data_IF_406895707007
#
_entry.id   IF_406895707007
#
_cell.length_a   1.000
_cell.length_b   1.000
_cell.length_c   1.000
_cell.angle_alpha   90.00
_cell.angle_beta   90.00
_cell.angle_gamma   90.00
#
_symmetry.space_group_name_H-M   'P 1'
#
loop_
_entity.id
_entity.type
_entity.pdbx_description
1 polymer ?
#
# COMPACT_ATOMS: atom_id res chain seq x y z
N UNK A 1 17.99 23.40 -6.18
CA UNK A 1 16.59 24.03 -6.28
C UNK A 1 16.31 25.85 -5.81
N UNK A 2 16.41 26.01 -4.37
CA UNK A 2 16.31 27.47 -3.87
C UNK A 2 16.92 28.26 -4.73
N UNK A 3 18.32 27.67 -4.89
CA UNK A 3 19.38 28.91 -5.89
C UNK A 3 18.48 29.59 -7.30
N UNK A 4 18.37 28.40 -7.77
CA UNK A 4 18.15 28.48 -9.11
C UNK A 4 17.05 29.76 -9.15
N UNK A 5 15.93 28.85 -8.49
CA UNK A 5 14.24 30.04 -8.48
C UNK A 5 14.47 31.18 -8.01
N UNK A 6 15.35 31.35 -7.08
CA UNK A 6 16.33 33.03 -6.19
C UNK A 6 16.86 33.10 -7.72
N UNK A 7 17.40 33.27 -8.30
CA UNK A 7 18.42 33.55 -9.51
C UNK A 7 17.24 34.27 -11.16
N UNK A 8 16.31 33.39 -10.77
CA UNK A 8 15.26 33.38 -11.77
C UNK A 8 14.35 34.92 -11.64
N UNK A 9 14.29 35.33 -10.44
CA UNK A 9 13.81 36.18 -9.47
C UNK A 9 14.65 37.46 -9.60
N UNK A 10 16.03 37.50 -9.36
CA UNK A 10 16.79 38.33 -9.29
C UNK A 10 17.43 38.83 -10.71
N UNK A 11 17.11 37.99 -11.89
CA UNK A 11 17.13 38.40 -13.16
C UNK A 11 16.42 39.41 -13.72
N UNK A 12 15.44 39.91 -13.10
CA UNK A 12 14.23 40.58 -13.70
C UNK A 12 13.75 41.90 -13.13
N UNK A 13 15.20 42.05 -12.00
CA UNK A 13 15.33 43.47 -11.35
C UNK A 13 13.90 43.59 -10.33
N UNK A 14 14.11 42.38 -9.47
CA UNK A 14 12.67 41.85 -8.71
C UNK A 14 12.81 43.53 -7.43
N UNK A 15 12.00 43.58 -7.16
CA UNK A 15 11.52 44.19 -5.27
C UNK A 15 11.94 43.63 -4.84
N UNK A 16 12.60 43.77 -3.34
CA UNK A 16 13.37 43.46 -2.29
C UNK A 16 12.27 42.33 -1.84
N UNK A 17 10.66 42.86 -1.51
CA UNK A 17 10.01 42.34 -1.21
C UNK A 17 9.49 41.14 -1.55
N UNK A 18 9.36 40.89 -2.94
CA UNK A 18 9.62 39.42 -3.67
C UNK A 18 10.47 38.24 -3.17
N UNK A 19 11.39 38.88 -3.16
CA UNK A 19 12.40 38.11 -2.81
C UNK A 19 12.52 37.65 -1.11
N UNK A 20 11.95 38.10 -0.30
CA UNK A 20 11.64 37.99 1.46
C UNK A 20 10.23 37.05 1.25
N UNK A 21 8.85 37.30 0.12
CA UNK A 21 7.93 36.43 0.00
C UNK A 21 8.25 34.97 -0.47
N UNK A 22 8.82 34.93 -1.89
CA UNK A 22 10.13 33.66 -2.24
C UNK A 22 10.56 32.75 -1.17
N UNK A 23 11.07 33.56 0.13
CA UNK A 23 12.21 33.05 0.92
C UNK A 23 11.55 32.45 2.03
N UNK A 24 10.30 33.35 2.43
CA UNK A 24 9.24 33.12 3.29
C UNK A 24 8.48 31.20 2.62
N UNK A 25 7.95 31.79 1.78
CA UNK A 25 7.20 30.46 1.27
C UNK A 25 7.93 29.41 1.14
N UNK A 26 9.03 29.44 0.45
CA UNK A 26 9.93 28.28 0.71
C UNK A 26 10.31 27.89 1.67
N UNK A 27 10.92 28.70 2.87
CA UNK A 27 11.06 28.04 4.05
C UNK A 27 9.71 27.37 4.53
N UNK A 28 8.91 28.01 4.54
CA UNK A 28 7.53 27.07 4.93
C UNK A 28 6.66 26.17 4.64
N UNK A 29 6.83 25.95 3.05
CA UNK A 29 7.57 24.17 2.44
C UNK A 29 8.34 23.26 3.12
N UNK A 30 9.42 23.99 3.37
CA UNK A 30 10.55 23.14 3.83
C UNK A 30 10.02 22.72 4.65
N UNK A 31 9.92 23.51 6.34
CA UNK A 31 9.40 23.50 7.16
C UNK A 31 8.37 22.47 7.56
N UNK A 32 7.21 22.60 6.67
CA UNK A 32 6.32 21.42 6.39
C UNK A 32 6.41 19.80 6.30
N UNK A 33 7.58 19.98 5.31
CA UNK A 33 7.95 18.80 4.76
C UNK A 33 9.02 18.25 5.83
N UNK A 34 9.35 18.61 6.65
CA UNK A 34 10.19 18.59 8.06
C UNK A 34 11.04 17.68 7.42
N UNK A 35 10.87 16.05 7.75
CA UNK A 35 12.29 14.71 7.56
C UNK A 35 11.74 14.41 5.97
N UNK A 36 10.52 14.28 5.66
CA UNK A 36 10.73 14.33 4.37
C UNK A 36 11.67 14.62 2.79
N UNK A 37 11.99 14.07 2.52
CA UNK A 37 13.41 14.27 1.29
C UNK A 37 12.35 15.53 0.09
N UNK A 38 12.88 16.64 -0.17
CA UNK A 38 12.49 17.45 -0.67
C UNK A 38 12.49 16.79 -2.38
N UNK A 39 13.23 16.67 -2.88
CA UNK A 39 13.73 15.86 -4.27
C UNK A 39 12.62 14.69 -4.05
N UNK A 40 12.37 14.13 -3.09
CA UNK A 40 11.19 13.19 -3.65
C UNK A 40 10.04 13.14 -3.43
N UNK A 41 9.46 14.35 -2.77
CA UNK A 41 8.44 15.32 -3.36
C UNK A 41 8.22 15.69 -4.22
N UNK A 42 9.20 16.49 -4.60
CA UNK A 42 9.37 17.21 -5.52
C UNK A 42 9.31 16.25 -7.12
N UNK A 43 9.51 14.94 -7.11
CA UNK A 43 9.02 14.32 -8.36
C UNK A 43 7.71 14.09 -8.18
N UNK A 44 7.72 13.67 -7.07
CA UNK A 44 6.13 12.77 -7.19
C UNK A 44 5.31 13.61 -7.47
N UNK A 45 5.30 15.34 -7.21
CA UNK A 45 4.38 16.53 -7.66
C UNK A 45 4.16 16.55 -8.76
N UNK A 46 6.18 16.85 -9.54
CA UNK A 46 6.48 17.00 -10.67
C UNK A 46 5.16 15.94 -11.83
N UNK A 47 5.39 14.71 -11.39
CA UNK A 47 5.05 13.38 -12.56
C UNK A 47 3.51 13.60 -12.27
N UNK A 48 3.32 14.34 -11.09
CA UNK A 48 1.65 14.30 -10.78
C UNK A 48 0.61 15.46 -11.70
N UNK A 49 1.78 16.91 -12.59
CA UNK A 49 1.27 17.78 -12.94
C UNK A 49 2.46 18.10 -14.49
N UNK A 50 3.24 17.10 -14.51
CA UNK A 50 3.92 17.67 -15.71
C UNK A 50 4.31 16.15 -16.22
N UNK A 51 4.87 16.50 -17.37
CA UNK A 51 5.31 15.18 -18.47
C UNK A 51 6.21 14.46 -17.49
N UNK A 52 6.21 13.27 -17.87
CA UNK A 52 7.01 12.05 -17.17
C UNK A 52 8.58 12.51 -17.12
N UNK A 53 8.59 12.74 -15.66
CA UNK A 53 10.32 12.85 -15.32
C UNK A 53 11.20 11.65 -14.44
N UNK A 54 12.55 10.56 -14.41
CA UNK A 54 13.19 10.60 -13.23
C UNK A 54 13.96 11.37 -12.92
N UNK A 55 14.13 10.92 -11.61
CA UNK A 55 14.89 11.70 -10.43
C UNK A 55 16.41 12.38 -11.38
N UNK A 56 17.19 10.95 -11.87
CA UNK A 56 18.60 11.89 -12.60
C UNK A 56 18.17 13.38 -13.65
N UNK A 57 17.04 13.30 -14.34
CA UNK A 57 16.36 14.68 -15.05
C UNK A 57 15.97 15.72 -13.81
N UNK A 58 15.60 15.08 -13.06
CA UNK A 58 14.09 16.63 -12.43
C UNK A 58 14.49 18.05 -12.57
N UNK A 59 15.72 18.21 -12.01
CA UNK A 59 16.21 19.17 -11.87
C UNK A 59 16.11 19.85 -12.77
N UNK A 60 17.17 19.16 -14.04
CA UNK A 60 16.82 20.10 -15.46
C UNK A 60 15.93 20.34 -15.85
N UNK A 61 14.57 19.15 -15.70
CA UNK A 61 13.28 19.83 -16.44
C UNK A 61 12.55 20.71 -15.94
N UNK A 62 12.96 20.63 -14.62
CA UNK A 62 12.22 21.81 -13.36
C UNK A 62 12.88 23.43 -14.29
N UNK A 63 14.52 23.22 -14.29
CA UNK A 63 15.17 24.28 -15.01
C UNK A 63 14.45 25.07 -16.36
N UNK A 64 13.73 23.98 -17.19
CA UNK A 64 13.60 24.22 -18.67
C UNK A 64 11.86 24.78 -18.58
N UNK A 65 11.48 24.47 -17.51
CA UNK A 65 9.89 25.10 -18.00
C UNK A 65 9.80 25.70 -16.49
N UNK A 66 10.75 26.68 -15.52
CA UNK A 66 10.99 27.82 -14.51
C UNK A 66 11.60 28.60 -15.10
N UNK A 67 11.41 29.69 -16.00
CA UNK A 67 12.49 30.25 -16.49
C UNK A 67 12.05 31.78 -16.35
N UNK A 68 10.95 32.03 -16.00
CA UNK A 68 10.43 33.51 -15.60
C UNK A 68 9.75 33.47 -14.08
N UNK A 69 9.68 34.93 -13.15
CA UNK A 69 9.20 35.00 -12.26
C UNK A 69 8.01 34.47 -12.38
N UNK A 70 6.32 34.48 -13.10
CA UNK A 70 5.56 33.87 -13.17
C UNK A 70 5.34 32.60 -12.86
N UNK A 71 6.01 31.67 -13.55
CA UNK A 71 6.11 30.00 -13.48
C UNK A 71 7.16 29.62 -11.69
N UNK A 72 7.93 30.77 -10.97
CA UNK A 72 8.64 30.76 -9.92
C UNK A 72 7.33 30.68 -8.94
N UNK A 73 6.70 31.58 -9.06
CA UNK A 73 5.67 31.74 -7.92
C UNK A 73 4.14 30.90 -8.34
N UNK A 74 3.84 29.86 -9.85
CA UNK A 74 3.25 29.64 -9.98
C UNK A 74 3.91 28.18 -9.35
N UNK A 75 5.05 27.41 -9.59
CA UNK A 75 5.82 26.78 -8.84
C UNK A 75 5.82 26.16 -7.69
N UNK A 76 5.89 27.77 -6.65
CA UNK A 76 5.97 27.55 -5.52
C UNK A 76 4.01 26.93 -5.08
N UNK A 77 3.43 27.89 -5.46
CA UNK A 77 1.84 27.95 -5.14
C UNK A 77 1.40 26.12 -5.56
N UNK A 78 1.40 26.03 -6.71
CA UNK A 78 1.46 24.48 -7.13
C UNK A 78 1.73 23.53 -5.92
N UNK A 79 3.10 23.87 -5.39
CA UNK A 79 3.72 22.67 -4.51
C UNK A 79 2.88 22.74 -2.78
N UNK A 80 2.49 24.02 -2.85
CA UNK A 80 1.83 24.27 -1.65
C UNK A 80 0.20 23.70 -1.34
N UNK A 81 -0.41 23.61 -2.70
CA UNK A 81 -1.46 23.40 -2.54
C UNK A 81 -1.20 21.44 -2.48
N UNK A 82 -0.31 21.14 -2.74
CA UNK A 82 -0.15 19.32 -3.02
C UNK A 82 0.57 18.73 -1.67
N UNK A 83 1.24 19.56 -0.87
CA UNK A 83 2.24 18.91 0.43
C UNK A 83 1.32 18.01 1.38
N UNK A 84 0.32 18.88 1.16
CA UNK A 84 -0.37 18.44 2.74
C UNK A 84 -1.19 16.93 2.14
N UNK A 85 -1.40 16.33 0.75
CA UNK A 85 -1.80 14.97 0.44
C UNK A 85 -0.74 14.26 0.42
N UNK A 86 0.61 15.12 0.20
CA UNK A 86 1.98 14.09 -0.29
C UNK A 86 2.36 13.96 1.41
N UNK A 87 1.79 14.39 2.50
CA UNK A 87 2.22 14.19 3.56
C UNK A 87 1.53 13.43 4.56
N UNK A 88 0.01 13.26 4.15
CA UNK A 88 -0.57 12.47 4.63
C UNK A 88 -0.42 10.66 3.63
N UNK A 89 0.18 10.11 2.75
CA UNK A 89 0.09 9.56 2.03
C UNK A 89 1.77 9.21 2.61
N UNK A 90 2.62 9.73 3.00
CA UNK A 90 3.98 9.36 3.40
C UNK A 90 3.76 9.11 4.86
N UNK A 91 3.03 10.26 5.91
CA UNK A 91 3.04 9.82 6.89
C UNK A 91 1.18 9.70 7.91
N UNK A 92 0.75 9.01 7.33
CA UNK A 92 -0.58 9.07 7.30
C UNK A 92 -0.51 8.97 9.46
N UNK A 93 -0.15 8.70 9.93
CA UNK A 93 -0.26 8.88 11.13
C UNK A 93 -0.21 10.45 11.92
N UNK A 94 0.16 11.15 11.40
CA UNK A 94 0.76 12.41 11.76
C UNK A 94 -0.43 13.36 10.90
N UNK A 95 -1.63 13.01 9.81
CA UNK A 95 -2.06 13.84 9.16
C UNK A 95 -3.58 14.06 9.88
N UNK A 96 -3.85 15.17 10.47
CA UNK A 96 -5.31 15.66 10.82
C UNK A 96 -6.33 15.98 10.27
N UNK A 97 -5.73 16.38 8.96
CA UNK A 97 -7.02 16.87 8.76
C UNK A 97 -7.84 16.14 7.37
N UNK A 98 -7.60 14.97 7.28
CA UNK A 98 -8.09 13.77 6.52
C UNK A 98 -9.35 12.89 6.89
N UNK A 99 -10.21 12.40 5.98
CA UNK A 99 -11.09 11.20 6.86
C UNK A 99 -9.90 10.14 7.61
N UNK A 100 -10.93 9.75 8.13
CA UNK A 100 -9.74 8.17 8.70
C UNK A 100 -9.85 7.22 7.78
N UNK A 101 -10.57 7.03 6.70
CA UNK A 101 -10.46 6.12 5.81
C UNK A 101 -9.16 6.23 5.25
N UNK A 102 -9.10 7.61 4.79
CA UNK A 102 -7.60 7.88 3.52
C UNK A 102 -7.20 7.61 4.22
N UNK A 103 -6.59 8.13 5.50
CA UNK A 103 -5.52 7.52 6.57
C UNK A 103 -5.53 6.27 6.55
N UNK A 104 -5.97 5.41 6.94
CA UNK A 104 -5.90 3.96 6.76
C UNK A 104 -5.48 3.47 5.57
N UNK A 105 -6.11 4.03 4.60
CA UNK A 105 -5.20 3.71 2.87
C UNK A 105 -4.30 4.11 2.94
N UNK A 106 -3.99 4.84 3.28
CA UNK A 106 -2.47 5.35 3.11
C UNK A 106 -1.55 4.57 4.15
N UNK A 107 -1.44 4.29 5.20
CA UNK A 107 -1.20 3.36 6.16
C UNK A 107 -1.08 1.91 5.49
N UNK A 108 -2.10 1.70 4.51
CA UNK A 108 -1.90 0.15 4.06
C UNK A 108 -0.83 0.28 2.77
N UNK A 109 -1.06 1.42 2.27
CA UNK A 109 0.10 2.14 0.95
C UNK A 109 1.64 1.66 1.53
N UNK A 110 1.63 2.22 2.35
CA UNK A 110 3.00 2.66 3.32
C UNK A 110 3.10 1.45 3.97
N UNK A 111 2.66 0.44 4.44
CA UNK A 111 2.54 -0.75 4.75
C UNK A 111 3.06 -2.15 4.23
N UNK A 112 2.44 -1.61 2.38
CA UNK A 112 2.93 -2.40 1.40
C UNK A 112 4.26 -1.43 0.88
N UNK A 113 4.70 -0.83 1.22
CA UNK A 113 5.59 0.05 0.51
C UNK A 113 5.56 0.63 -0.92
N UNK A 114 4.30 0.76 -1.23
CA UNK A 114 3.64 0.86 -2.62
C UNK A 114 3.27 2.54 -2.99
N UNK A 115 4.29 3.40 -3.20
CA UNK A 115 4.60 4.72 -3.42
C UNK A 115 4.15 5.65 -4.76
N UNK A 116 3.91 4.47 -6.04
CA UNK A 116 4.15 4.35 -7.23
C UNK A 116 2.42 5.39 -7.22
N UNK A 117 1.02 5.37 -6.55
CA UNK A 117 0.04 6.07 -7.15
C UNK A 117 0.07 7.44 -6.45
N UNK A 118 1.48 8.04 -5.55
CA UNK A 118 1.16 8.94 -5.08
C UNK A 118 0.92 9.89 -6.33
N UNK A 119 1.33 10.05 -7.45
CA UNK A 119 1.60 11.00 -8.41
C UNK A 119 -0.12 11.34 -8.72
N UNK A 120 -0.72 10.10 -8.93
CA UNK A 120 -1.97 10.11 -9.51
C UNK A 120 -3.32 10.99 -8.10
N UNK A 121 -2.56 10.22 -7.08
CA UNK A 121 -3.21 10.54 -5.88
C UNK A 121 -3.49 12.14 -5.47
N UNK A 122 -2.05 12.62 -5.50
CA UNK A 122 -2.33 14.14 -5.64
C UNK A 122 -3.26 14.93 -6.93
N UNK A 123 -3.00 14.37 -8.23
CA UNK A 123 -3.84 14.92 -9.13
C UNK A 123 -5.35 14.50 -8.61
N UNK A 124 -5.50 13.40 -8.23
CA UNK A 124 -7.12 13.11 -8.10
C UNK A 124 -7.80 13.83 -6.67
N UNK A 125 -6.90 14.28 -5.81
CA UNK A 125 -6.92 15.06 -4.53
C UNK A 125 -7.30 16.48 -5.34
N UNK A 126 -6.62 17.06 -6.11
CA UNK A 126 -7.38 18.00 -6.50
C UNK A 126 -8.81 18.27 -7.71
N UNK A 127 -8.74 17.76 -8.61
CA UNK A 127 -9.72 17.32 -9.44
C UNK A 127 -11.22 16.16 -9.06
N UNK A 128 -10.64 15.42 -7.62
CA UNK A 128 -11.97 15.15 -6.95
C UNK A 128 -12.62 15.42 -6.14
N UNK A 129 -13.72 15.01 -6.24
CA UNK A 129 -14.61 15.73 -4.68
C UNK A 129 -14.02 14.27 -3.68
N UNK A 130 -14.51 14.85 -2.03
CA UNK A 130 -13.72 14.03 -1.24
C UNK A 130 -14.12 12.76 -1.30
N UNK A 131 -15.19 12.15 -1.76
CA UNK A 131 -16.11 10.74 -1.57
C UNK A 131 -15.36 9.76 -2.25
N UNK A 132 -15.18 10.73 -4.28
CA UNK A 132 -14.74 9.92 -4.79
C UNK A 132 -13.12 9.73 -4.70
N UNK A 133 -12.46 10.65 -4.38
CA UNK A 133 -11.15 10.14 -4.10
C UNK A 133 -10.92 9.67 -2.93
N UNK A 134 -11.83 9.28 -2.10
CA UNK A 134 -11.40 7.73 -0.78
C UNK A 134 -11.50 6.61 -2.02
N UNK A 135 -12.32 6.35 -2.95
CA UNK A 135 -12.43 5.50 -3.50
C UNK A 135 -11.65 4.84 -4.47
N UNK A 136 -11.35 6.20 -4.96
CA UNK A 136 -9.74 5.40 -5.76
C UNK A 136 -8.46 5.57 -4.74
N UNK A 137 -8.80 5.90 -3.96
CA UNK A 137 -7.28 5.76 -2.50
C UNK A 137 -7.35 4.11 -2.44
N UNK A 138 -8.54 3.83 -2.42
CA UNK A 138 -8.95 1.88 -2.16
C UNK A 138 -8.74 1.46 -3.04
N UNK A 139 -8.83 1.90 -3.90
CA UNK A 139 -8.86 1.25 -5.41
C UNK A 139 -7.72 0.71 -5.59
N UNK A 140 -6.72 1.78 -5.29
CA UNK A 140 -5.32 2.26 -5.64
C UNK A 140 -4.55 1.17 -4.65
N UNK A 141 -4.78 0.96 -3.14
CA UNK A 141 -4.81 -0.07 -2.43
C UNK A 141 -4.75 -1.70 -2.71
N UNK A 142 -5.86 -1.56 -3.16
CA UNK A 142 -6.25 -3.24 -4.00
C UNK A 142 -5.68 -3.58 -4.99
N UNK A 143 -5.39 -2.89 -6.12
CA UNK A 143 -4.71 -2.53 -7.07
C UNK A 143 -3.02 -2.89 -6.53
N UNK A 144 -2.56 -2.38 -5.73
CA UNK A 144 -1.51 -2.42 -4.71
C UNK A 144 -1.23 -3.93 -4.00
N UNK A 145 -2.19 -4.75 -3.45
CA UNK A 145 -2.24 -5.54 -2.90
C UNK A 145 -2.09 -7.01 -3.98
N UNK A 146 -3.14 -6.60 -4.90
CA UNK A 146 -3.10 -7.85 -5.89
C UNK A 146 -1.78 -7.56 -6.80
N UNK A 147 -1.12 -6.65 -6.81
CA UNK A 147 -0.03 -6.49 -8.34
C UNK A 147 1.60 -6.58 -7.62
N UNK A 148 1.69 -6.10 -6.07
CA UNK A 148 2.88 -5.84 -5.38
C UNK A 148 2.64 -7.06 -4.68
N UNK A 149 2.15 -7.07 -3.84
CA UNK A 149 2.25 -7.92 -2.15
C UNK A 149 1.67 -9.32 -2.58
N UNK A 150 0.75 -9.64 -3.46
CA UNK A 150 0.94 -10.55 -3.95
C UNK A 150 1.59 -11.65 -5.22
N UNK A 151 1.61 -10.67 -6.72
CA UNK A 151 1.39 -10.67 -7.46
C UNK A 151 3.34 -10.63 -7.81
N UNK A 152 3.79 -9.61 -6.94
CA UNK A 152 5.33 -9.45 -6.75
C UNK A 152 5.84 -9.00 -8.27
N UNK A 153 5.20 -8.53 -8.66
CA UNK A 153 5.26 -7.91 -10.73
C UNK A 153 5.95 -6.72 -10.26
N UNK A 154 6.45 -6.29 -11.38
CA UNK A 154 7.60 -5.41 -11.58
C UNK A 154 6.97 -4.06 -11.61
N UNK A 155 7.31 -2.71 -11.12
CA UNK A 155 6.44 -1.63 -10.78
C UNK A 155 6.46 -0.65 -12.01
N UNK A 156 7.45 -1.16 -12.57
CA UNK A 156 7.55 0.17 -13.96
C UNK A 156 6.24 0.41 -14.59
N UNK A 157 5.31 -1.08 -15.24
CA UNK A 157 4.29 -0.66 -15.70
C UNK A 157 3.12 0.28 -14.92
N UNK A 158 3.10 0.39 -13.42
CA UNK A 158 2.50 0.80 -12.31
C UNK A 158 2.57 2.19 -12.41
N UNK A 159 4.00 2.77 -12.84
CA UNK A 159 4.22 4.16 -12.28
C UNK A 159 4.07 4.99 -13.83
N UNK A 160 4.14 4.51 -15.09
CA UNK A 160 3.34 4.52 -16.23
C UNK A 160 2.08 4.83 -15.89
N UNK A 161 1.25 3.71 -15.62
CA UNK A 161 -0.12 3.66 -15.62
C UNK A 161 -0.92 4.68 -15.20
N UNK A 162 -0.04 5.05 -13.81
CA UNK A 162 -0.72 6.07 -12.58
C UNK A 162 -0.16 7.38 -13.51
N UNK A 163 1.15 7.24 -14.05
CA UNK A 163 1.52 8.84 -14.57
C UNK A 163 0.09 9.41 -15.80
N UNK A 164 -0.01 8.28 -16.35
CA UNK A 164 -1.18 8.57 -17.64
C UNK A 164 -2.86 8.81 -17.06
N UNK A 165 -2.81 8.60 -16.24
CA UNK A 165 -3.98 8.77 -15.15
C UNK A 165 -3.98 10.10 -14.74
N UNK A 166 -2.93 10.56 -14.20
CA UNK A 166 -2.66 12.11 -13.79
C UNK A 166 -2.77 12.92 -14.78
N UNK A 167 -1.94 12.59 -16.13
CA UNK A 167 -2.29 13.74 -17.43
C UNK A 167 -3.17 13.72 -17.89
N UNK A 168 -4.37 12.78 -17.79
CA UNK A 168 -5.63 12.70 -17.99
C UNK A 168 -6.32 13.57 -17.50
N UNK A 169 -6.34 13.78 -16.09
CA UNK A 169 -6.63 14.51 -15.34
C UNK A 169 -6.27 16.29 -15.07
N UNK A 170 -5.30 16.37 -15.85
CA UNK A 170 -4.56 17.92 -15.64
C UNK A 170 -5.36 18.29 -17.00
N UNK A 171 -5.34 17.64 -18.21
CA UNK A 171 -5.71 17.76 -19.24
C UNK A 171 -7.24 18.39 -19.67
N UNK A 172 -7.95 17.92 -18.96
CA UNK A 172 -9.46 18.42 -18.95
C UNK A 172 -10.21 18.74 -17.89
N UNK A 173 -9.81 20.19 -17.67
CA UNK A 173 -10.56 21.35 -16.70
C UNK A 173 -12.11 21.19 -16.74
N UNK A 174 -13.11 20.85 -17.51
CA UNK A 174 -13.99 21.25 -17.69
C UNK A 174 -15.48 19.95 -17.71
N UNK A 175 -14.44 18.76 -17.43
CA UNK A 175 -15.31 18.06 -16.99
C UNK A 175 -14.95 17.39 -15.65
N UNK A 176 -16.43 16.94 -14.61
CA UNK A 176 -16.17 16.57 -13.68
C UNK A 176 -15.53 15.28 -13.82
N UNK A 177 -14.67 14.86 -13.70
CA UNK A 177 -14.08 13.68 -12.99
C UNK A 177 -14.80 12.72 -11.80
N UNK A 178 -14.97 11.64 -12.10
CA UNK A 178 -15.62 10.55 -10.56
C UNK A 178 -14.28 9.27 -10.67
N UNK A 179 -14.78 8.71 -9.35
CA UNK A 179 -13.92 7.50 -9.28
C UNK A 179 -13.78 6.43 -10.21
N UNK A 180 -15.36 6.44 -10.94
CA UNK A 180 -15.55 5.37 -11.58
C UNK A 180 -14.28 5.53 -13.02
N UNK A 181 -14.48 7.14 -13.45
CA UNK A 181 -13.85 6.91 -14.63
C UNK A 181 -11.99 6.79 -14.47
N UNK A 182 -11.71 7.51 -13.08
CA UNK A 182 -10.33 6.79 -13.03
C UNK A 182 -9.97 5.99 -12.44
N UNK A 183 -10.68 4.99 -11.93
CA UNK A 183 -10.66 3.36 -11.70
C UNK A 183 -10.26 2.48 -13.27
N UNK A 184 -11.32 2.87 -14.05
CA UNK A 184 -11.54 2.34 -15.28
C UNK A 184 -9.74 3.11 -16.21
N UNK A 185 -9.12 4.04 -15.81
CA UNK A 185 -7.95 4.11 -16.51
C UNK A 185 -6.66 3.54 -16.13
N UNK A 186 -7.14 2.53 -14.45
CA UNK A 186 -5.89 1.68 -13.80
C UNK A 186 -6.10 0.27 -14.80
N UNK A 187 -7.39 0.01 -15.22
CA UNK A 187 -7.47 -1.33 -15.67
C UNK A 187 -6.18 -2.36 -16.00
N UNK A 188 -5.07 -1.33 -17.26
CA UNK A 188 -4.02 -2.29 -17.64
C UNK A 188 -2.94 -2.78 -16.12
N UNK A 189 -3.25 -2.18 -15.23
CA UNK A 189 -2.16 -2.27 -14.07
C UNK A 189 -3.29 -2.99 -12.75
N UNK A 190 -4.31 -3.40 -13.43
CA UNK A 190 -5.45 -4.48 -12.55
C UNK A 190 -4.93 -5.95 -12.77
N UNK A 191 -4.73 -6.88 -11.47
CA UNK A 191 -4.81 -8.26 -11.71
C UNK A 191 -5.77 -8.75 -11.62
N UNK A 192 -6.70 -9.63 -12.33
CA UNK A 192 -7.54 -9.91 -12.49
C UNK A 192 -7.56 -11.59 -11.81
N UNK A 193 -9.16 -11.64 -11.41
CA UNK A 193 -8.97 -12.61 -10.55
C UNK A 193 -8.34 -13.76 -10.49
N UNK A 194 -8.23 -14.59 -11.69
CA UNK A 194 -7.75 -16.07 -11.92
C UNK A 194 -6.26 -15.55 -11.81
N UNK A 195 -6.02 -15.17 -12.47
CA UNK A 195 -3.97 -14.66 -12.21
C UNK A 195 -4.25 -14.31 -10.54
N UNK A 196 -4.78 -13.08 -9.71
CA UNK A 196 -4.50 -13.29 -8.53
C UNK A 196 -4.58 -14.56 -7.65
N UNK A 197 -6.28 -15.33 -8.26
CA UNK A 197 -6.06 -16.35 -6.95
C UNK A 197 -4.86 -18.14 -7.37
N UNK A 198 -4.13 -18.06 -8.39
CA UNK A 198 -3.10 -18.75 -8.77
C UNK A 198 -1.63 -17.73 -8.20
N UNK A 199 -1.61 -16.80 -8.02
CA UNK A 199 -0.30 -15.92 -7.20
C UNK A 199 -0.90 -16.25 -5.78
N UNK A 200 -1.91 -15.74 -5.17
CA UNK A 200 -2.15 -16.29 -4.12
C UNK A 200 -1.91 -17.10 -3.72
N UNK A 201 -2.63 -18.45 -4.31
CA UNK A 201 -2.23 -19.77 -3.77
C UNK A 201 -0.79 -20.47 -3.65
N UNK A 202 -0.24 -19.73 -4.59
CA UNK A 202 1.78 -20.11 -3.94
C UNK A 202 2.44 -18.80 -3.69
N UNK A 203 1.34 -18.07 -2.74
CA UNK A 203 2.60 -17.02 -2.38
C UNK A 203 3.27 -17.76 -1.07
N UNK A 204 4.52 -17.20 -0.99
CA UNK A 204 5.42 -17.03 0.31
C UNK A 204 5.46 -16.06 1.26
N UNK A 205 4.91 -15.66 2.43
CA UNK A 205 5.41 -14.31 3.19
C UNK A 205 6.74 -14.53 4.10
N UNK A 206 7.96 -14.61 4.30
CA UNK A 206 8.83 -14.63 4.96
C UNK A 206 8.72 -13.82 6.13
N UNK A 207 7.47 -14.15 7.61
CA UNK A 207 7.41 -13.46 9.12
C UNK A 207 8.89 -13.19 9.47
N UNK A 208 10.06 -12.83 9.30
CA UNK A 208 11.28 -12.73 9.97
C UNK A 208 11.17 -11.38 10.18
N UNK A 209 10.85 -10.39 9.13
CA UNK A 209 10.54 -8.77 8.99
C UNK A 209 9.61 -8.41 10.00
N UNK A 210 9.49 -7.18 10.51
CA UNK A 210 8.22 -6.63 11.16
C UNK A 210 7.60 -6.32 10.01
N UNK A 211 7.71 -5.48 8.80
CA UNK A 211 6.70 -5.33 7.63
C UNK A 211 5.97 -6.40 7.60
N UNK A 212 6.59 -7.84 7.61
CA UNK A 212 6.12 -8.75 6.65
C UNK A 212 4.82 -9.36 7.41
N UNK A 213 5.43 -9.46 8.89
CA UNK A 213 4.43 -9.58 10.16
C UNK A 213 2.72 -8.53 9.91
N UNK A 214 3.06 -7.57 9.86
CA UNK A 214 2.07 -6.45 9.55
C UNK A 214 1.47 -6.61 8.27
N UNK A 215 1.90 -7.08 7.47
CA UNK A 215 1.47 -8.00 5.70
C UNK A 215 0.19 -9.10 6.43
N UNK A 216 1.13 -10.07 6.92
CA UNK A 216 0.15 -11.12 7.11
C UNK A 216 -0.72 -11.39 8.53
N UNK A 217 -0.77 -10.25 9.26
CA UNK A 217 -1.57 -10.15 10.13
C UNK A 217 -2.78 -9.07 9.08
N UNK A 218 -2.57 -7.94 8.54
CA UNK A 218 -3.50 -7.93 7.55
C UNK A 218 -4.30 -8.45 6.90
N UNK A 219 -3.95 -9.59 6.29
CA UNK A 219 -4.64 -10.11 5.08
C UNK A 219 -5.38 -11.37 5.94
N UNK A 220 -4.98 -11.82 7.22
CA UNK A 220 -5.98 -12.78 8.39
C UNK A 220 -6.91 -11.97 8.85
N UNK A 221 -6.65 -10.40 8.83
CA UNK A 221 -7.59 -9.53 9.68
C UNK A 221 -8.12 -9.42 8.89
N UNK A 222 -8.16 -9.14 7.49
CA UNK A 222 -9.23 -8.60 6.33
C UNK A 222 -10.19 -10.07 6.17
N UNK A 223 -9.46 -11.19 6.12
CA UNK A 223 -10.56 -12.77 5.78
C UNK A 223 -11.17 -13.04 6.87
N UNK A 224 -10.52 -12.75 8.58
CA UNK A 224 -11.47 -13.08 9.36
C UNK A 224 -12.52 -12.05 9.70
N UNK A 225 -12.45 -10.63 9.34
CA UNK A 225 -13.77 -10.05 9.35
C UNK A 225 -14.81 -9.92 8.25
N UNK A 226 -13.95 -10.75 6.99
CA UNK A 226 -15.23 -11.02 5.78
C UNK A 226 -15.72 -12.59 6.52
N UNK A 227 -14.86 -13.42 7.35
CA UNK A 227 -16.36 -14.87 7.36
C UNK A 227 -17.09 -14.18 8.61
N UNK A 228 -16.55 -13.62 9.61
CA UNK A 228 -17.18 -13.50 10.40
C UNK A 228 -18.18 -12.17 10.19
N UNK A 229 -18.40 -11.85 9.71
CA UNK A 229 -19.27 -10.40 8.95
C UNK A 229 -19.37 -9.30 10.29
N UNK A 230 -17.84 -9.08 10.61
CA UNK A 230 -17.82 -8.57 11.90
C UNK A 230 -16.30 -7.55 11.94
N UNK A 231 -16.07 -6.58 12.16
CA UNK A 231 -14.79 -5.94 12.11
C UNK A 231 -14.65 -5.96 13.82
N UNK A 232 -13.59 -7.34 13.86
CA UNK A 232 -12.84 -7.93 14.75
C UNK A 232 -11.70 -7.35 15.52
N UNK A 233 -10.89 -6.40 14.83
CA UNK A 233 -9.79 -5.37 14.99
C UNK A 233 -9.12 -6.52 15.28
N UNK A 234 -8.17 -7.13 14.40
CA UNK A 234 -7.44 -7.98 15.23
C UNK A 234 -5.84 -7.17 15.26
N UNK A 235 -5.65 -6.43 14.67
CA UNK A 235 -4.38 -5.17 15.04
C UNK A 235 -4.20 -5.32 16.24
N UNK A 236 -4.48 -5.87 17.32
CA UNK A 236 -4.09 -5.65 18.51
C UNK A 236 -3.12 -6.48 19.56
N UNK A 237 -2.33 -6.03 20.21
CA UNK A 237 -1.18 -6.94 20.87
C UNK A 237 -1.58 -8.12 21.32
N UNK A 238 -2.71 -8.68 21.34
CA UNK A 238 -3.70 -9.79 22.00
C UNK A 238 -3.54 -10.64 20.72
N UNK A 239 -3.52 -10.75 19.20
CA UNK A 239 -2.90 -11.22 18.14
C UNK A 239 -1.68 -11.69 17.94
N UNK A 240 -1.49 -13.02 17.21
CA UNK A 240 0.47 -13.10 17.27
C UNK A 240 -0.09 -14.27 15.78
N UNK A 241 0.45 -14.25 15.24
CA UNK A 241 0.95 -14.87 13.69
C UNK A 241 0.97 -16.62 14.45
N UNK A 242 0.39 -17.58 14.02
CA UNK A 242 0.61 -18.81 14.57
C UNK A 242 0.87 -19.27 13.36
N UNK A 243 2.12 -20.41 13.32
CA UNK A 243 2.72 -21.23 12.21
C UNK A 243 2.44 -22.50 12.39
N UNK A 244 1.08 -23.28 11.78
CA UNK A 244 0.77 -24.34 11.90
C UNK A 244 1.64 -25.58 12.17
N UNK A 245 2.60 -25.71 10.99
CA UNK A 245 3.77 -26.44 11.16
C UNK A 245 4.83 -25.43 11.26
N UNK A 246 5.63 -25.52 12.75
CA UNK A 246 6.87 -24.42 13.23
C UNK A 246 7.52 -24.05 12.63
N UNK A 247 7.81 -23.22 12.84
CA UNK A 247 9.69 -22.84 11.95
C UNK A 247 10.73 -23.30 12.76
N UNK A 248 10.56 -23.85 13.90
CA UNK A 248 11.53 -24.92 14.47
C UNK A 248 10.77 -26.11 14.77
N UNK A 249 10.19 -26.71 13.89
CA UNK A 249 10.09 -27.96 14.26
C UNK A 249 10.34 -29.45 14.72
N UNK A 250 10.32 -29.90 15.96
CA UNK A 250 10.52 -31.06 16.66
C UNK A 250 10.17 -32.53 16.12
N UNK A 251 10.61 -33.52 16.50
CA UNK A 251 10.08 -34.46 16.02
C UNK A 251 8.77 -35.24 15.92
N UNK A 252 7.93 -35.59 14.81
CA UNK A 252 6.93 -35.83 14.94
C UNK A 252 6.04 -35.37 13.90
N UNK A 253 6.34 -34.46 12.99
CA UNK A 253 5.50 -34.14 12.07
C UNK A 253 5.78 -34.72 10.44
N UNK A 254 6.62 -35.87 10.49
CA UNK A 254 6.30 -37.19 9.72
C UNK A 254 6.60 -36.26 8.18
N UNK A 255 5.78 -35.90 6.89
CA UNK A 255 5.83 -35.71 6.05
C UNK A 255 6.37 -34.54 6.01
N UNK A 256 6.81 -33.86 6.86
CA UNK A 256 7.86 -32.40 6.78
C UNK A 256 8.89 -32.56 7.36
N UNK A 257 9.51 -34.05 7.47
CA UNK A 257 11.04 -33.91 7.93
C UNK A 257 12.22 -33.98 6.75
N UNK A 258 11.55 -33.99 5.99
CA UNK A 258 12.47 -33.70 4.19
C UNK A 258 12.69 -32.29 4.08
N UNK A 259 13.87 -32.18 3.84
CA UNK A 259 14.41 -30.77 3.15
C UNK A 259 13.36 -29.84 2.47
N UNK A 260 12.76 -30.39 1.88
CA UNK A 260 11.25 -29.57 0.81
C UNK A 260 10.74 -29.11 1.76
N UNK A 261 10.03 -29.74 2.66
CA UNK A 261 9.09 -29.21 3.77
C UNK A 261 9.27 -27.80 4.37
N UNK A 262 10.83 -26.92 4.00
CA UNK A 262 11.05 -25.46 4.69
C UNK A 262 10.18 -24.57 3.54
N UNK A 263 9.61 -24.99 2.72
CA UNK A 263 8.93 -24.16 1.87
C UNK A 263 7.66 -23.91 1.97
N UNK A 264 6.94 -24.97 3.05
CA UNK A 264 5.87 -24.96 3.48
C UNK A 264 5.42 -23.72 4.97
N UNK A 265 6.61 -23.56 5.24
CA UNK A 265 6.38 -22.50 6.31
C UNK A 265 5.72 -21.26 6.56
N UNK A 266 6.23 -20.47 5.33
CA UNK A 266 5.76 -19.16 5.46
C UNK A 266 4.54 -19.36 4.37
N UNK A 267 4.33 -20.33 3.79
CA UNK A 267 3.15 -20.07 3.15
C UNK A 267 1.80 -19.76 3.90
N UNK A 268 0.67 -19.15 2.77
CA UNK A 268 0.11 -17.90 4.14
C UNK A 268 -1.26 -19.75 4.58
N UNK A 269 -0.83 -20.78 3.51
CA UNK A 269 -2.27 -21.77 3.93
C UNK A 269 -1.73 -22.82 5.56
N UNK A 270 -0.07 -21.85 5.77
CA UNK A 270 0.46 -22.90 6.86
C UNK A 270 0.24 -21.95 7.86
N UNK A 271 -0.35 -20.72 8.17
CA UNK A 271 -0.23 -19.10 9.18
C UNK A 271 -2.28 -18.88 9.51
N UNK A 272 -1.89 -18.81 10.82
CA UNK A 272 -3.13 -17.93 10.88
C UNK A 272 -3.03 -16.63 11.94
N UNK A 273 -4.03 -16.03 12.08
CA UNK A 273 -3.97 -15.34 13.86
C UNK A 273 -4.45 -16.08 14.75
N UNK A 274 -3.58 -15.27 15.84
CA UNK A 274 -4.43 -17.09 17.18
C UNK A 274 -4.61 -15.85 18.30
N UNK A 275 -5.30 -16.36 19.22
CA UNK A 275 -4.97 -15.45 20.30
C UNK A 275 -3.49 -16.10 20.75
N UNK A 276 -2.60 -14.96 21.86
CA UNK A 276 -1.32 -14.72 22.12
C UNK A 276 -1.39 -16.02 23.63
N UNK A 277 -2.46 -15.91 24.11
CA UNK A 277 -1.95 -17.46 24.97
C UNK A 277 -1.93 -18.77 24.15
N UNK A 278 -3.13 -19.30 23.43
CA UNK A 278 -3.48 -19.85 23.09
C UNK A 278 -1.62 -20.35 22.11
N UNK A 279 -1.36 -19.59 21.05
CA UNK A 279 0.16 -19.58 20.22
C UNK A 279 1.10 -19.84 21.56
N UNK A 280 1.17 -19.44 22.74
CA UNK A 280 2.22 -19.81 23.55
C UNK A 280 1.75 -21.25 24.55
N UNK A 281 0.58 -21.62 24.38
CA UNK A 281 0.24 -22.95 24.52
C UNK A 281 0.36 -23.90 23.84
N UNK A 282 0.57 -23.99 22.38
CA UNK A 282 0.79 -24.07 21.07
C UNK A 282 2.02 -24.17 21.44
N UNK A 283 3.19 -23.52 21.11
CA UNK A 283 4.38 -23.57 20.67
C UNK A 283 4.96 -24.83 19.37
N UNK A 284 5.94 -25.24 20.10
CA UNK A 284 6.41 -26.36 18.48
C UNK A 284 6.13 -27.87 18.25
N UNK A 285 4.94 -27.83 19.50
CA UNK A 285 3.95 -28.93 19.22
C UNK A 285 3.42 -29.39 18.34
N UNK A 286 3.33 -30.91 18.38
CA UNK A 286 2.80 -31.49 17.01
C UNK A 286 1.45 -31.09 16.94
N UNK A 287 0.52 -31.66 15.47
CA UNK A 287 -0.56 -30.58 14.91
C UNK A 287 -1.76 -31.52 15.97
N UNK A 288 -1.68 -32.87 15.91
CA UNK A 288 -2.69 -33.43 17.34
C UNK A 288 -3.11 -32.41 18.43
N UNK A 289 -1.82 -31.87 19.17
CA UNK A 289 -2.08 -30.91 20.38
C UNK A 289 -2.60 -29.93 19.79
N UNK A 290 -1.72 -28.88 19.06
CA UNK A 290 -1.76 -27.67 18.45
C UNK A 290 -3.64 -27.46 17.93
N UNK A 291 -4.33 -28.71 17.51
CA UNK A 291 -5.22 -28.77 16.91
C UNK A 291 -6.69 -28.40 18.44
N UNK A 292 -6.47 -29.87 19.15
CA UNK A 292 -6.96 -29.39 20.51
C UNK A 292 -6.74 -28.19 21.40
N UNK A 293 -6.11 -27.54 21.21
CA UNK A 293 -6.11 -25.82 21.71
C UNK A 293 -6.62 -25.36 20.89
N UNK A 294 -6.69 -24.82 19.36
CA UNK A 294 -7.26 -24.28 17.98
C UNK A 294 -9.14 -24.37 18.51
N UNK A 295 -9.50 -25.17 18.96
CA UNK A 295 -11.02 -25.43 18.80
C UNK A 295 -11.59 -24.13 19.64
N UNK A 296 -10.57 -23.97 21.04
CA UNK A 296 -10.87 -23.02 22.17
C UNK A 296 -10.28 -21.58 21.53
N UNK A 297 -10.18 -21.32 20.29
CA UNK A 297 -10.34 -19.76 19.25
C UNK A 297 -11.58 -19.71 19.04
N UNK A 298 -11.41 -17.97 19.29
CA UNK A 298 -13.01 -17.28 18.72
C UNK A 298 -13.01 -17.07 17.63
N UNK A 299 -11.84 -17.40 16.47
CA UNK A 299 -12.20 -16.91 14.60
C UNK A 299 -11.77 -18.10 14.46
N UNK A 300 -12.93 -18.15 13.37
CA UNK A 300 -13.49 -19.27 12.74
C UNK A 300 -12.35 -19.36 11.71
N UNK A 301 -11.18 -18.73 11.53
CA UNK A 301 -10.18 -19.58 11.12
C UNK A 301 -9.56 -20.37 11.26
N UNK A 302 -9.67 -20.50 12.66
CA UNK A 302 -8.66 -21.67 13.72
C UNK A 302 -9.47 -22.79 14.14
N UNK A 303 -11.05 -22.75 13.98
CA UNK A 303 -11.62 -23.54 14.21
C UNK A 303 -12.17 -24.40 12.65
N UNK A 304 -11.60 -23.85 11.60
CA UNK A 304 -11.61 -24.74 10.11
C UNK A 304 -9.94 -25.68 10.00
N UNK A 305 -9.70 -24.77 10.55
CA UNK A 305 -7.76 -25.88 11.04
C UNK A 305 -7.98 -27.15 12.39
N UNK A 306 -8.92 -26.85 13.22
CA UNK A 306 -8.70 -27.51 14.06
C UNK A 306 -9.68 -28.67 13.76
N UNK A 307 -10.77 -28.40 12.73
CA UNK A 307 -11.25 -29.76 11.97
C UNK A 307 -10.70 -30.63 11.05
N UNK A 308 -9.35 -30.58 10.73
CA UNK A 308 -8.33 -31.44 10.24
C UNK A 308 -7.92 -32.58 10.87
N UNK A 309 -7.61 -33.39 10.11
CA UNK A 309 -7.49 -35.26 11.00
C UNK A 309 -6.31 -34.86 11.07
N UNK A 310 -5.32 -34.33 9.86
CA UNK A 310 -3.84 -34.41 9.44
C UNK A 310 -2.91 -32.88 9.33
N UNK A 311 -2.19 -32.22 9.37
CA UNK A 311 -1.46 -31.61 8.98
C UNK A 311 -0.30 -31.74 8.09
N UNK A 312 -0.43 -31.67 6.82
CA UNK A 312 0.56 -31.96 5.68
C UNK A 312 0.55 -30.88 4.98
N UNK A 313 1.74 -30.90 3.89
CA UNK A 313 2.20 -30.27 2.82
C UNK A 313 0.61 -29.89 1.85
N UNK A 314 0.20 -30.81 1.99
CA UNK A 314 -1.02 -31.21 1.17
C UNK A 314 -2.31 -30.17 1.55
N UNK A 315 -2.33 -30.49 2.47
CA UNK A 315 -3.55 -29.60 3.60
C UNK A 315 -3.36 -27.83 3.88
N UNK A 316 -1.96 -27.89 3.97
CA UNK A 316 -1.01 -26.13 3.35
C UNK A 316 -2.08 -25.76 1.98
N UNK A 317 -1.30 -26.68 1.41
CA UNK A 317 -1.67 -26.08 -0.19
C UNK A 317 -3.31 -25.94 -0.53
N UNK A 318 -4.08 -27.10 -0.13
CA UNK A 318 -5.27 -27.21 0.11
C UNK A 318 -6.45 -25.72 0.77
N UNK A 319 -5.48 -25.60 1.64
CA UNK A 319 -6.04 -24.43 2.47
C UNK A 319 -6.18 -22.96 2.10
N UNK A 320 -4.53 -22.61 1.59
CA UNK A 320 -4.37 -21.96 0.50
C UNK A 320 -5.20 -21.41 -0.72
N UNK A 321 -5.54 -22.37 -1.48
CA UNK A 321 -5.92 -22.25 -2.29
C UNK A 321 -7.64 -21.86 -2.27
N UNK A 322 -8.04 -22.42 -1.07
CA UNK A 322 -9.58 -22.01 -0.09
C UNK A 322 -9.37 -20.16 0.55
N UNK A 323 -8.34 -20.12 1.01
CA UNK A 323 -8.44 -18.76 1.20
C UNK A 323 -8.16 -17.29 0.06
N UNK A 324 -7.60 -18.24 -1.19
CA UNK A 324 -7.51 -17.55 -2.70
C UNK A 324 -8.44 -17.14 -2.93
N UNK A 325 -9.26 -18.07 -3.09
CA UNK A 325 -10.70 -17.47 -3.29
C UNK A 325 -11.63 -16.55 -2.41
N UNK A 326 -11.57 -16.49 -1.54
CA UNK A 326 -11.57 -15.38 -0.25
C UNK A 326 -11.22 -14.07 -0.81
N UNK A 327 -10.14 -14.41 -0.43
CA UNK A 327 -9.00 -13.32 -1.06
C UNK A 327 -9.38 -11.94 -2.27
N UNK A 328 -9.62 -13.16 -3.68
CA UNK A 328 -10.00 -12.80 -4.68
C UNK A 328 -11.13 -11.87 -4.49
N UNK A 329 -12.30 -11.96 -3.85
CA UNK A 329 -13.51 -11.26 -3.48
C UNK A 329 -13.17 -9.84 -2.70
N UNK A 330 -12.72 -10.02 -1.46
CA UNK A 330 -12.02 -8.88 -0.41
C UNK A 330 -11.66 -7.93 -1.54
N UNK A 331 -10.39 -8.20 -1.83
CA UNK A 331 -9.80 -7.17 -2.80
C UNK A 331 -10.19 -6.88 -4.21
N UNK A 332 -11.47 -7.49 -4.50
CA UNK A 332 -11.93 -6.71 -5.69
C UNK A 332 -12.11 -5.58 -5.67
N UNK A 333 -12.16 -5.23 -7.29
CA UNK A 333 -12.73 -3.78 -7.70
C UNK A 333 -14.05 -3.68 -8.89
N UNK A 334 -15.02 -3.83 -8.59
CA UNK A 334 -16.08 -4.34 -9.29
C UNK A 334 -16.31 -3.67 -10.51
N UNK A 335 -15.31 -2.13 -10.55
CA UNK A 335 -15.55 -1.08 -11.63
C UNK A 335 -14.28 -1.90 -12.57
N UNK A 336 -13.70 -2.97 -12.93
CA UNK A 336 -12.30 -3.57 -13.19
C UNK A 336 -12.18 -5.24 -13.35
N UNK A 337 -13.28 -5.89 -12.93
CA UNK A 337 -13.56 -7.05 -12.71
C UNK A 337 -14.20 -8.07 -14.02
#
# INVERSE_FOLDING_TARGET
MKNYLFSVIHKHRSDEHELSDLERNWDNLVDRLGAESFPDFLRIFWNGRYQFVRNSELFKRVRENVSNRGDVFKLIRDMDEDIDIYLTLTSPSTATNFPMNIKKYAEQLKMFSVKQPYSLLMACYRHLEMTDFEKVVKACVNISFRYNVIGGLHTGDQERAYHKAAMILNSNTSEKFTSKIVIQLLESIYVKDDVFRASFADKTIKTTSARNKKVVTYIFNEIANHKSQVNLDLIDDKYTIEHIFPQNAESGWGDFEVPEASNMIYRLGNMTLCEKSLNQDMGNKPFQTKKDILVNSKLILNEEISQSSEWKPIDISNRQKRLAKVAAHIWRIDQLS
#
